data_IF_889617779861
#
_entry.id   IF_889617779861
#
_cell.length_a   1.000
_cell.length_b   1.000
_cell.length_c   1.000
_cell.angle_alpha   90.00
_cell.angle_beta   90.00
_cell.angle_gamma   90.00
#
_symmetry.space_group_name_H-M   'P 1'
#
loop_
_entity.id
_entity.type
_entity.pdbx_description
1 polymer ?
#
# COMPACT_ATOMS: atom_id res chain seq x y z
N UNK A 1 -24.97 2.75 -19.42
CA UNK A 1 -24.31 1.91 -18.37
C UNK A 1 -22.80 2.76 -18.21
N UNK A 2 -22.50 3.55 -17.37
CA UNK A 2 -21.27 4.40 -17.28
C UNK A 2 -20.66 3.84 -15.52
N UNK A 3 -21.14 3.22 -14.78
CA UNK A 3 -20.64 2.93 -13.62
C UNK A 3 -19.40 2.18 -13.26
N UNK A 4 -18.99 1.54 -14.49
CA UNK A 4 -17.89 0.70 -14.22
C UNK A 4 -16.12 1.89 -13.81
N UNK A 5 -16.12 2.59 -14.63
CA UNK A 5 -14.85 3.31 -14.85
C UNK A 5 -14.37 4.12 -13.32
N UNK A 6 -15.37 5.09 -13.01
CA UNK A 6 -15.25 5.48 -11.74
C UNK A 6 -14.28 4.60 -10.47
N UNK A 7 -15.12 3.21 -10.78
CA UNK A 7 -14.75 2.32 -9.53
C UNK A 7 -12.79 1.99 -9.17
N UNK A 8 -12.91 1.74 -10.06
CA UNK A 8 -11.37 1.55 -10.69
C UNK A 8 -10.93 2.79 -10.64
N UNK A 9 -10.79 4.19 -10.85
CA UNK A 9 -9.87 4.70 -9.94
C UNK A 9 -10.15 5.70 -8.55
N UNK A 10 -11.67 5.25 -8.27
CA UNK A 10 -11.34 5.46 -6.80
C UNK A 10 -10.76 4.61 -5.97
N UNK A 11 -10.56 3.25 -6.35
CA UNK A 11 -9.42 1.95 -6.15
C UNK A 11 -7.95 2.32 -6.19
N UNK A 12 -7.44 3.06 -7.56
CA UNK A 12 -6.65 3.34 -7.94
C UNK A 12 -5.90 4.68 -6.87
N UNK A 13 -6.45 5.50 -6.89
CA UNK A 13 -6.49 6.93 -5.97
C UNK A 13 -6.62 6.33 -4.09
N UNK A 14 -7.17 5.25 -3.95
CA UNK A 14 -7.26 4.62 -2.74
C UNK A 14 -5.98 3.81 -2.24
N UNK A 15 -5.11 2.99 -3.08
CA UNK A 15 -4.01 2.78 -3.30
C UNK A 15 -2.79 3.60 -2.69
N UNK A 16 -2.94 4.55 -3.85
CA UNK A 16 -2.22 5.35 -3.73
C UNK A 16 -2.18 6.21 -1.91
N UNK A 17 -2.70 6.63 -1.67
CA UNK A 17 -2.78 7.17 -0.33
C UNK A 17 -2.43 5.96 0.75
N UNK A 18 -2.74 4.79 0.87
CA UNK A 18 -2.07 3.57 1.06
C UNK A 18 -0.84 3.78 1.23
N UNK A 19 -0.41 3.21 -0.09
CA UNK A 19 0.91 3.64 -0.17
C UNK A 19 1.69 4.86 0.37
N UNK A 20 1.51 5.89 0.15
CA UNK A 20 2.06 7.13 0.80
C UNK A 20 1.82 6.76 2.87
N UNK A 21 0.75 6.71 3.32
CA UNK A 21 0.84 6.62 4.73
C UNK A 21 1.82 5.13 5.34
N UNK A 22 1.98 3.51 4.27
CA UNK A 22 2.81 2.78 4.67
C UNK A 22 3.88 3.55 4.64
N UNK A 23 4.32 4.18 3.63
CA UNK A 23 5.88 4.86 3.57
C UNK A 23 6.52 5.84 4.49
N UNK A 24 5.26 6.76 4.75
CA UNK A 24 5.26 7.58 5.86
C UNK A 24 5.67 6.42 7.18
N UNK A 25 4.69 5.91 7.56
CA UNK A 25 4.88 5.35 9.10
C UNK A 25 6.43 4.39 9.36
N UNK A 26 6.80 3.44 7.96
CA UNK A 26 7.75 2.62 8.34
C UNK A 26 9.15 3.04 7.97
N UNK A 27 9.19 3.86 6.60
CA UNK A 27 10.12 4.61 5.94
C UNK A 27 10.75 3.62 5.12
N UNK A 28 9.75 2.64 4.46
CA UNK A 28 10.46 2.13 3.52
C UNK A 28 9.62 2.69 1.78
N UNK A 29 10.56 2.06 1.02
CA UNK A 29 10.00 2.32 -0.73
C UNK A 29 8.78 2.29 -0.65
N UNK A 30 8.33 3.25 -1.60
CA UNK A 30 6.90 3.14 -2.45
C UNK A 30 6.66 1.83 -3.19
N UNK A 31 7.67 1.80 -3.85
CA UNK A 31 7.33 0.33 -4.49
C UNK A 31 7.55 -0.51 -3.57
N UNK A 32 8.07 -0.84 -2.75
CA UNK A 32 8.04 -1.81 -1.62
C UNK A 32 6.28 -1.74 -1.06
N UNK A 33 6.05 -0.73 -0.43
CA UNK A 33 5.00 -0.58 0.25
C UNK A 33 3.42 -0.89 -0.87
N UNK A 34 3.57 -0.20 -2.53
CA UNK A 34 2.96 -1.33 -3.16
C UNK A 34 2.62 -2.42 -3.20
N UNK A 35 4.06 -3.14 -3.63
CA UNK A 35 4.01 -4.71 -3.51
C UNK A 35 3.09 -5.23 -2.26
N UNK A 36 3.79 -4.31 -0.91
CA UNK A 36 3.07 -5.23 0.19
C UNK A 36 1.62 -4.91 0.06
N UNK A 37 0.87 -3.82 -0.40
CA UNK A 37 -0.63 -3.54 -0.56
C UNK A 37 -0.90 -4.92 -1.63
N UNK A 38 -0.63 -5.05 -2.56
CA UNK A 38 -0.86 -6.05 -3.41
C UNK A 38 -0.79 -7.21 -3.32
N UNK A 39 0.15 -7.42 -2.00
CA UNK A 39 0.15 -9.06 -1.19
C UNK A 39 -0.72 -9.27 -0.73
N UNK A 40 -0.87 -8.43 0.30
CA UNK A 40 -1.75 -8.42 1.87
C UNK A 40 -3.21 -7.72 1.73
N UNK A 41 -3.43 -6.43 0.50
CA UNK A 41 -4.33 -5.80 0.40
C UNK A 41 -4.75 -4.90 1.57
N UNK A 42 -5.36 -4.27 2.24
CA UNK A 42 -5.88 -3.23 3.48
C UNK A 42 -5.27 -3.98 4.73
N UNK A 43 -4.44 -4.82 4.94
CA UNK A 43 -4.05 -5.75 6.11
C UNK A 43 -2.65 -4.65 6.78
N UNK A 44 -3.34 -3.26 7.50
CA UNK A 44 -2.30 -2.24 8.28
C UNK A 44 -1.57 -3.40 9.05
N UNK A 45 -2.06 -3.73 9.84
CA UNK A 45 -1.20 -4.49 11.36
C UNK A 45 0.05 -5.13 10.39
N UNK A 46 -0.19 -5.91 9.31
CA UNK A 46 0.83 -6.59 8.67
C UNK A 46 1.56 -6.28 7.82
N UNK A 47 0.74 -5.40 7.49
CA UNK A 47 1.78 -4.02 6.19
C UNK A 47 2.94 -3.47 7.16
N UNK A 48 2.55 -2.87 8.16
CA UNK A 48 3.34 -2.47 8.94
C UNK A 48 4.49 -3.51 9.95
N UNK A 49 4.55 -4.68 10.18
CA UNK A 49 5.03 -5.94 10.91
C UNK A 49 6.17 -6.22 9.76
N UNK A 50 5.72 -6.01 8.01
CA UNK A 50 6.45 -6.53 7.01
C UNK A 50 7.43 -5.68 6.48
N UNK A 51 6.80 -4.22 6.69
CA UNK A 51 7.58 -3.11 6.31
C UNK A 51 8.60 -2.62 7.33
N UNK A 52 8.27 -2.53 8.54
CA UNK A 52 9.80 -3.05 9.75
C UNK A 52 10.62 -3.54 9.37
N UNK A 53 10.37 -5.09 8.93
CA UNK A 53 11.08 -6.26 8.89
C UNK A 53 11.54 -6.43 7.81
N UNK A 54 11.40 -5.81 6.48
CA UNK A 54 12.43 -5.10 5.62
C UNK A 54 13.23 -4.18 5.75
N UNK A 55 12.48 -2.87 6.73
CA UNK A 55 13.86 -2.23 6.92
C UNK A 55 15.34 -2.42 7.55
N UNK A 56 14.70 -3.58 8.47
CA UNK A 56 16.14 -4.91 9.57
C UNK A 56 17.08 -5.50 8.39
N UNK A 57 16.73 -5.99 7.12
CA UNK A 57 16.89 -6.90 6.30
C UNK A 57 18.02 -5.64 5.43
N UNK A 58 18.58 -4.25 5.19
CA UNK A 58 19.27 -3.55 4.68
C UNK A 58 19.87 -2.69 5.72
#
# INVERSE_FOLDING_TARGET
MQRKANEASRVAKGQELEVEHLVELTDIAPKQARTLLRRHGADWPKLKDEAEALKKED
#
